data_IF_900970302813
#
_entry.id   IF_900970302813
#
_cell.length_a   1.000
_cell.length_b   1.000
_cell.length_c   1.000
_cell.angle_alpha   90.00
_cell.angle_beta   90.00
_cell.angle_gamma   90.00
#
_symmetry.space_group_name_H-M   'P 1'
#
loop_
_entity.id
_entity.type
_entity.pdbx_description
1 polymer ?
#
# COMPACT_ATOMS: atom_id res chain seq x y z
N UNK A 1 12.07 48.01 -24.90
CA UNK A 1 10.86 47.27 -24.86
C UNK A 1 9.83 47.08 -23.69
N UNK A 2 8.74 47.68 -23.75
CA UNK A 2 7.63 48.17 -22.37
C UNK A 2 7.80 47.00 -21.97
N UNK A 3 8.11 46.37 -20.83
CA UNK A 3 7.70 45.62 -19.70
C UNK A 3 6.16 45.73 -19.80
N UNK A 4 5.43 44.50 -20.34
CA UNK A 4 4.18 44.04 -20.24
C UNK A 4 3.91 43.46 -19.15
N UNK A 5 3.45 44.15 -17.86
CA UNK A 5 2.67 44.03 -16.60
C UNK A 5 1.25 42.64 -16.71
N UNK A 6 2.02 41.80 -16.53
CA UNK A 6 0.62 40.61 -16.48
C UNK A 6 0.54 39.89 -14.64
N UNK A 7 -0.43 39.05 -14.64
CA UNK A 7 -0.75 38.16 -13.43
C UNK A 7 -0.14 37.14 -13.49
N UNK A 8 0.48 36.55 -12.90
CA UNK A 8 1.19 35.65 -12.66
C UNK A 8 0.77 34.87 -11.63
N UNK A 9 0.89 33.71 -11.59
CA UNK A 9 0.13 32.92 -10.01
C UNK A 9 1.46 31.63 -9.89
N UNK A 10 1.42 31.53 -8.69
CA UNK A 10 1.72 30.35 -7.89
C UNK A 10 0.98 29.42 -7.72
N UNK A 11 1.07 28.35 -7.73
CA UNK A 11 -0.19 27.67 -8.10
C UNK A 11 0.30 25.88 -6.79
N UNK A 12 -0.42 25.78 -5.97
CA UNK A 12 0.03 24.57 -5.09
C UNK A 12 -0.98 23.56 -5.14
N UNK A 13 -1.27 22.18 -5.11
CA UNK A 13 -1.55 21.27 -5.39
C UNK A 13 -1.70 20.46 -4.16
N UNK A 14 -2.70 20.49 -3.17
CA UNK A 14 -2.52 20.05 -2.15
C UNK A 14 -3.21 18.83 -1.82
N UNK A 15 -2.52 17.16 -1.75
CA UNK A 15 -2.62 15.71 -1.66
C UNK A 15 -2.30 15.21 -0.24
N UNK A 16 -3.59 15.01 0.13
CA UNK A 16 -3.39 14.03 1.60
C UNK A 16 -3.88 12.76 0.84
N UNK A 17 -2.85 12.25 1.87
CA UNK A 17 -3.42 10.40 1.33
C UNK A 17 -3.63 10.41 -0.29
N UNK A 18 -3.01 11.08 -0.90
CA UNK A 18 -2.95 11.04 -2.34
C UNK A 18 -4.33 11.47 -2.93
N UNK A 19 -5.14 12.03 -2.37
CA UNK A 19 -6.42 13.11 -2.49
C UNK A 19 -6.35 14.38 -2.40
N UNK A 20 -6.90 14.74 -3.86
CA UNK A 20 -6.93 16.31 -3.97
C UNK A 20 -8.08 17.22 -3.93
N UNK A 21 -8.55 17.78 -2.51
CA UNK A 21 -10.22 18.06 -2.49
C UNK A 21 -9.68 19.92 -2.63
N UNK A 22 -8.71 20.38 -2.61
CA UNK A 22 -8.57 21.82 -2.77
C UNK A 22 -7.07 22.00 -3.17
N UNK A 23 -7.04 23.84 -4.00
CA UNK A 23 -5.25 24.32 -4.57
C UNK A 23 -5.41 25.65 -3.86
N UNK A 24 -4.50 25.73 -3.94
CA UNK A 24 -3.74 27.00 -3.25
C UNK A 24 -3.16 27.89 -4.33
N UNK A 25 -3.41 29.64 -4.20
CA UNK A 25 -3.08 29.87 -4.96
C UNK A 25 -2.37 31.26 -4.47
N UNK A 26 -1.48 32.03 -5.02
CA UNK A 26 -1.07 33.31 -4.67
C UNK A 26 -0.14 33.81 -5.97
N UNK A 27 -1.08 35.31 -6.20
CA UNK A 27 -0.79 35.78 -8.00
C UNK A 27 0.10 37.10 -7.48
N UNK A 28 0.66 37.67 -8.64
CA UNK A 28 1.76 38.55 -8.31
C UNK A 28 1.19 39.73 -10.02
N UNK A 29 1.14 40.68 -9.71
CA UNK A 29 1.38 41.60 -11.16
C UNK A 29 3.19 41.96 -11.45
N UNK A 30 3.21 41.46 -12.27
CA UNK A 30 5.38 41.64 -12.61
C UNK A 30 5.11 41.65 -14.25
N UNK A 31 6.70 42.70 -14.41
CA UNK A 31 6.86 42.95 -15.10
C UNK A 31 7.97 42.04 -16.14
N UNK A 32 8.70 42.09 -17.13
CA UNK A 32 9.71 41.48 -17.99
C UNK A 32 9.35 40.05 -18.48
N UNK A 33 10.51 39.67 -18.66
CA UNK A 33 10.13 38.25 -19.60
C UNK A 33 9.55 36.70 -19.10
N UNK A 34 9.30 36.05 -20.04
CA UNK A 34 8.73 34.57 -19.16
C UNK A 34 9.77 34.67 -18.16
N UNK A 35 10.79 33.95 -18.45
CA UNK A 35 11.73 33.09 -17.52
C UNK A 35 12.40 33.88 -16.11
N UNK A 36 12.29 35.63 -16.50
CA UNK A 36 12.36 36.21 -15.32
C UNK A 36 11.38 36.39 -14.37
N UNK A 37 9.90 36.11 -14.61
CA UNK A 37 8.39 35.55 -13.68
C UNK A 37 8.62 34.41 -13.56
N UNK A 38 8.73 33.20 -14.03
CA UNK A 38 9.03 32.06 -13.76
C UNK A 38 10.35 31.98 -12.57
N UNK A 39 10.97 32.45 -12.43
CA UNK A 39 12.18 32.12 -11.65
C UNK A 39 11.46 32.60 -10.71
N UNK A 40 11.21 34.06 -10.79
CA UNK A 40 10.58 34.80 -9.55
C UNK A 40 9.33 34.16 -8.83
N UNK A 41 8.53 33.09 -9.60
CA UNK A 41 7.36 32.36 -8.66
C UNK A 41 8.75 31.34 -8.33
N UNK A 42 9.24 30.72 -8.60
CA UNK A 42 9.94 29.85 -7.84
C UNK A 42 10.95 29.86 -6.37
N UNK A 43 11.46 31.71 -6.50
CA UNK A 43 12.11 32.02 -6.00
C UNK A 43 11.35 32.16 -4.15
N UNK A 44 9.73 32.98 -5.14
CA UNK A 44 8.82 32.44 -3.83
C UNK A 44 7.79 31.80 -3.14
N UNK A 45 8.35 30.28 -3.37
CA UNK A 45 7.14 29.25 -3.21
C UNK A 45 7.48 28.74 -1.84
N UNK A 46 8.54 28.86 -1.51
CA UNK A 46 8.54 28.90 0.48
C UNK A 46 7.31 29.64 1.26
N UNK A 47 7.74 30.84 0.97
CA UNK A 47 7.18 32.47 1.25
C UNK A 47 5.09 31.98 0.93
N UNK A 48 4.93 31.37 -0.39
CA UNK A 48 3.41 31.69 -0.81
C UNK A 48 3.15 30.45 -0.22
N UNK A 49 3.61 29.58 -0.31
CA UNK A 49 3.43 27.80 0.03
C UNK A 49 2.02 28.66 1.96
N UNK A 50 2.56 29.45 2.43
CA UNK A 50 2.01 29.71 3.66
C UNK A 50 1.13 30.89 3.08
N UNK A 51 1.12 31.29 2.94
CA UNK A 51 0.14 32.53 2.94
C UNK A 51 -0.76 31.85 1.60
N UNK A 52 -0.70 31.13 0.77
CA UNK A 52 -1.77 30.74 -0.06
C UNK A 52 -3.27 30.54 0.09
N UNK A 53 -3.95 31.57 -0.69
CA UNK A 53 -5.86 31.01 -1.01
C UNK A 53 -5.79 30.17 -1.08
N UNK A 54 -6.64 29.13 -0.41
CA UNK A 54 -7.52 27.92 -0.75
C UNK A 54 -8.78 28.27 -1.34
N UNK A 55 -9.01 27.42 -2.57
CA UNK A 55 -10.04 27.49 -3.57
C UNK A 55 -10.35 25.67 -3.52
N UNK A 56 -11.96 25.57 -3.23
CA UNK A 56 -12.34 24.28 -3.77
C UNK A 56 -12.00 23.47 -5.39
N UNK A 57 -12.03 22.64 -5.90
CA UNK A 57 -11.98 22.39 -7.28
C UNK A 57 -12.67 22.81 -7.46
N UNK A 58 -12.97 22.94 -9.16
CA UNK A 58 -14.58 22.88 -9.98
C UNK A 58 -15.68 21.85 -9.29
N UNK A 59 -16.65 22.39 -10.02
CA UNK A 59 -17.87 21.52 -9.49
C UNK A 59 -18.16 19.99 -10.16
N UNK A 60 -16.92 19.68 -11.35
CA UNK A 60 -17.01 18.29 -11.98
C UNK A 60 -15.80 17.62 -12.00
N UNK A 61 -14.80 17.96 -11.06
CA UNK A 61 -13.96 17.53 -10.26
C UNK A 61 -14.56 16.46 -9.25
N UNK A 62 -15.16 15.32 -9.46
CA UNK A 62 -15.99 14.16 -8.69
C UNK A 62 -15.05 12.90 -8.15
N UNK A 63 -15.16 12.63 -7.16
CA UNK A 63 -14.81 11.18 -6.98
C UNK A 63 -15.68 10.56 -6.35
N UNK A 64 -15.82 9.24 -6.45
CA UNK A 64 -16.66 8.34 -5.30
C UNK A 64 -16.05 7.06 -4.72
N UNK A 65 -16.54 7.47 -3.56
CA UNK A 65 -15.63 6.51 -2.31
C UNK A 65 -17.01 5.79 -1.59
N UNK A 66 -16.74 4.79 -1.43
CA UNK A 66 -17.59 3.96 -0.92
C UNK A 66 -19.04 4.02 -0.95
N UNK A 67 -19.32 4.67 -2.40
CA UNK A 67 -20.65 4.98 -2.78
C UNK A 67 -20.93 6.69 -2.46
N UNK A 68 -20.26 6.74 -1.66
CA UNK A 68 -20.51 8.51 -1.54
C UNK A 68 -19.79 9.10 -2.73
N UNK A 69 -20.32 10.33 -3.53
CA UNK A 69 -19.92 10.88 -4.52
C UNK A 69 -19.23 12.27 -3.66
N UNK A 70 -17.92 12.64 -3.43
CA UNK A 70 -17.72 13.92 -3.09
C UNK A 70 -16.56 14.99 -4.15
N UNK A 71 -16.45 15.79 -3.90
CA UNK A 71 -15.72 17.00 -4.61
C UNK A 71 -14.11 16.33 -4.50
N UNK A 72 -13.40 16.01 -5.54
CA UNK A 72 -11.68 15.87 -5.82
C UNK A 72 -11.45 14.98 -6.62
N UNK A 73 -9.86 14.93 -6.09
CA UNK A 73 -9.49 14.06 -7.92
C UNK A 73 -8.07 13.43 -7.32
N UNK A 74 -8.45 12.34 -6.99
CA UNK A 74 -6.84 11.52 -6.77
C UNK A 74 -5.54 11.90 -7.67
N UNK A 75 -4.49 12.29 -6.62
CA UNK A 75 -2.96 12.71 -7.78
C UNK A 75 -2.41 11.92 -8.58
N UNK A 76 -3.13 10.53 -8.70
CA UNK A 76 -2.86 9.67 -10.11
C UNK A 76 -3.53 10.50 -11.67
N UNK A 77 -4.76 10.40 -11.14
CA UNK A 77 -5.79 11.02 -12.19
C UNK A 77 -5.23 12.43 -12.47
N UNK A 78 -4.91 13.58 -11.40
CA UNK A 78 -4.45 14.52 -11.91
C UNK A 78 -3.42 14.73 -12.59
N UNK A 79 -2.38 13.78 -12.12
CA UNK A 79 -1.34 13.51 -12.81
C UNK A 79 -0.93 13.09 -14.75
N UNK A 80 -2.30 12.03 -14.53
CA UNK A 80 -2.44 12.09 -15.84
C UNK A 80 -3.24 13.32 -16.70
N UNK A 81 -3.97 14.26 -16.20
CA UNK A 81 -4.34 15.10 -17.37
C UNK A 81 -2.67 16.34 -17.46
N UNK A 82 -2.33 16.24 -16.03
CA UNK A 82 -0.88 16.97 -16.28
C UNK A 82 -0.04 16.48 -17.90
N UNK A 83 -0.09 15.27 -18.05
CA UNK A 83 0.53 14.57 -18.98
C UNK A 83 -0.71 14.80 -20.16
N UNK A 84 -1.87 14.90 -20.04
CA UNK A 84 -2.25 15.47 -21.32
C UNK A 84 -2.74 16.39 -21.55
N UNK A 85 -1.83 17.57 -21.26
CA UNK A 85 -2.05 19.45 -20.82
C UNK A 85 -3.19 19.93 -20.42
N UNK A 86 -3.84 19.00 -19.57
CA UNK A 86 -5.28 19.49 -18.84
C UNK A 86 -4.53 19.75 -17.41
N UNK A 87 -3.57 19.62 -16.92
CA UNK A 87 -3.16 20.02 -15.17
C UNK A 87 -4.15 21.38 -14.80
N UNK A 88 -4.06 22.19 -15.37
CA UNK A 88 -4.74 23.80 -15.08
C UNK A 88 -6.49 23.55 -14.79
N UNK A 89 -6.52 22.77 -14.97
CA UNK A 89 -8.22 22.41 -14.90
C UNK A 89 -8.44 22.38 -13.47
N UNK A 90 -7.90 21.90 -12.77
CA UNK A 90 -8.24 21.96 -11.05
C UNK A 90 -8.00 23.45 -10.51
N UNK A 91 -7.78 24.01 -11.04
CA UNK A 91 -7.69 25.82 -10.93
C UNK A 91 -8.72 26.75 -11.14
N UNK A 92 -9.52 26.24 -12.30
CA UNK A 92 -10.58 26.91 -12.68
C UNK A 92 -11.24 28.32 -11.44
N UNK A 93 -11.45 27.20 -10.53
CA UNK A 93 -12.49 28.35 -9.76
C UNK A 93 -11.54 29.37 -9.37
N UNK A 94 -10.66 29.25 -8.92
CA UNK A 94 -9.28 30.45 -8.85
C UNK A 94 -9.08 31.11 -9.92
N UNK A 95 -8.92 30.90 -10.50
CA UNK A 95 -8.55 31.46 -12.24
C UNK A 95 -10.04 32.43 -12.48
N UNK A 96 -11.12 31.73 -12.20
CA UNK A 96 -11.92 32.90 -12.81
C UNK A 96 -11.99 34.50 -11.15
N UNK A 97 -11.90 33.72 -9.90
CA UNK A 97 -11.94 34.53 -9.09
C UNK A 97 -10.70 35.79 -9.30
N UNK A 98 -9.82 35.54 -10.05
CA UNK A 98 -8.66 36.28 -10.11
C UNK A 98 -9.14 37.15 -11.40
N UNK A 99 -9.77 36.43 -12.29
CA UNK A 99 -9.79 36.99 -13.63
C UNK A 99 -8.52 36.91 -14.10
N UNK A 100 -8.07 35.87 -14.11
CA UNK A 100 -6.93 35.20 -15.03
C UNK A 100 -7.08 35.37 -16.70
N UNK A 101 -5.67 35.51 -16.94
CA UNK A 101 -5.92 35.55 -18.96
C UNK A 101 -6.65 33.94 -19.14
N UNK A 102 -6.54 33.74 -20.97
CA UNK A 102 -6.75 32.52 -21.37
C UNK A 102 -5.46 31.52 -21.28
N UNK A 103 -4.31 32.26 -20.81
CA UNK A 103 -2.87 31.43 -21.00
C UNK A 103 -2.12 32.32 -19.64
N UNK A 104 -2.30 31.99 -18.43
CA UNK A 104 -1.74 32.57 -17.73
C UNK A 104 -0.18 31.84 -17.23
N UNK A 105 0.35 32.26 -16.96
CA UNK A 105 1.91 32.13 -16.52
C UNK A 105 1.94 31.71 -15.31
N UNK A 106 2.20 30.08 -15.10
CA UNK A 106 2.29 29.92 -13.53
C UNK A 106 3.49 28.76 -13.52
N UNK A 107 2.99 28.74 -12.48
CA UNK A 107 4.00 27.53 -11.42
C UNK A 107 3.41 26.93 -10.62
N UNK A 108 3.31 25.26 -10.66
CA UNK A 108 2.72 24.36 -9.96
C UNK A 108 3.15 23.80 -8.97
N UNK A 109 3.62 23.87 -7.93
CA UNK A 109 4.04 23.02 -6.62
C UNK A 109 3.23 22.05 -6.14
N UNK A 110 3.10 20.71 -6.27
CA UNK A 110 3.13 19.66 -5.19
C UNK A 110 3.04 19.64 -3.96
N UNK A 111 2.44 19.61 -3.07
CA UNK A 111 2.18 19.54 -1.59
C UNK A 111 1.83 18.28 -1.17
N UNK A 112 2.78 17.69 -0.43
CA UNK A 112 2.08 16.40 -0.03
C UNK A 112 1.57 15.98 1.54
N UNK A 113 0.99 15.53 1.70
CA UNK A 113 0.51 15.65 3.34
C UNK A 113 1.29 17.01 4.21
N UNK A 114 1.08 18.34 3.42
CA UNK A 114 1.52 19.52 3.94
C UNK A 114 2.77 19.49 3.92
N UNK A 115 3.68 19.09 3.27
CA UNK A 115 5.20 19.56 2.75
C UNK A 115 4.93 19.78 1.45
N UNK A 116 6.26 20.77 1.20
CA UNK A 116 6.40 20.89 -0.53
C UNK A 116 7.25 19.89 -0.67
N UNK A 117 7.05 18.96 -1.83
CA UNK A 117 8.81 18.33 -2.26
C UNK A 117 8.81 18.52 -3.37
N UNK A 118 10.03 18.54 -3.81
CA UNK A 118 10.04 19.16 -5.28
C UNK A 118 11.17 18.15 -6.03
N UNK A 119 11.20 16.96 -6.58
CA UNK A 119 12.48 16.28 -7.26
C UNK A 119 12.96 16.63 -8.55
N UNK A 120 11.69 17.38 -9.20
CA UNK A 120 12.53 18.00 -10.52
C UNK A 120 11.60 19.49 -10.80
N UNK A 121 11.59 19.87 -11.70
CA UNK A 121 11.47 20.83 -12.73
C UNK A 121 10.84 20.22 -14.29
N UNK A 122 9.45 20.71 -14.39
CA UNK A 122 9.08 20.40 -15.48
C UNK A 122 8.22 21.24 -16.55
N UNK A 123 8.35 21.15 -17.41
CA UNK A 123 7.59 22.60 -18.66
C UNK A 123 5.54 22.05 -18.78
N UNK A 124 4.64 22.70 -17.75
CA UNK A 124 3.35 22.56 -18.27
C UNK A 124 3.14 22.27 -19.49
N UNK A 125 2.55 21.18 -19.93
CA UNK A 125 2.17 20.94 -21.46
C UNK A 125 0.81 21.61 -22.14
N UNK A 126 0.73 21.72 -22.63
CA UNK A 126 0.10 22.38 -23.83
C UNK A 126 -0.75 21.10 -24.50
N UNK A 127 -2.45 21.15 -24.02
CA UNK A 127 -3.29 20.38 -24.22
C UNK A 127 -3.31 20.46 -26.23
N UNK A 128 -3.50 19.24 -26.56
CA UNK A 128 -3.45 19.06 -27.97
C UNK A 128 -4.88 18.08 -28.41
N UNK A 129 -5.82 17.80 -27.43
CA UNK A 129 -7.35 17.56 -27.54
C UNK A 129 -8.37 18.35 -26.49
N UNK A 130 -9.49 18.24 -27.12
CA UNK A 130 -10.26 18.64 -26.41
C UNK A 130 -10.28 18.21 -24.48
N UNK A 131 -10.72 19.32 -23.61
CA UNK A 131 -10.68 18.62 -22.13
C UNK A 131 -11.75 17.35 -21.80
N UNK A 132 -11.89 16.54 -21.15
CA UNK A 132 -12.47 15.81 -20.69
C UNK A 132 -13.89 16.46 -20.11
N UNK A 133 -14.78 15.54 -21.11
CA UNK A 133 -16.33 16.62 -20.26
C UNK A 133 -16.98 15.84 -18.98
N UNK A 134 -16.20 14.81 -18.26
CA UNK A 134 -16.40 14.35 -17.15
C UNK A 134 -15.12 13.18 -16.75
N UNK A 135 -14.69 13.66 -15.55
CA UNK A 135 -13.21 13.27 -14.95
C UNK A 135 -13.88 11.81 -14.20
N UNK A 136 -14.51 11.16 -14.56
CA UNK A 136 -15.02 9.63 -13.70
C UNK A 136 -14.04 8.98 -13.63
N UNK A 137 -13.20 8.78 -12.22
CA UNK A 137 -12.34 7.97 -11.65
C UNK A 137 -13.07 6.80 -10.58
N UNK A 138 -13.52 6.10 -11.78
CA UNK A 138 -13.81 4.63 -10.59
C UNK A 138 -11.89 4.43 -10.38
N UNK A 139 -12.07 4.35 -8.65
CA UNK A 139 -11.29 4.07 -7.57
C UNK A 139 -10.70 2.54 -7.92
N UNK A 140 -9.77 1.75 -8.08
CA UNK A 140 -9.69 0.73 -8.23
C UNK A 140 -9.90 1.02 -6.40
N UNK A 141 -10.45 -0.08 -5.87
CA UNK A 141 -10.85 0.09 -4.14
C UNK A 141 -9.88 -0.22 -3.31
N UNK A 142 -9.82 1.15 -2.57
CA UNK A 142 -8.87 0.88 -1.60
C UNK A 142 -9.08 -0.53 -0.57
N UNK A 143 -7.77 -1.31 -0.86
CA UNK A 143 -8.05 -2.69 -0.19
C UNK A 143 -8.56 -2.80 1.18
N UNK A 144 -8.21 -1.81 2.01
CA UNK A 144 -8.38 -1.80 3.50
C UNK A 144 -9.83 -1.47 3.65
N UNK A 145 -10.78 -0.44 2.98
CA UNK A 145 -11.73 -0.72 3.01
C UNK A 145 -13.07 -1.32 3.72
N UNK A 146 -12.58 -2.43 2.79
CA UNK A 146 -13.31 -3.86 3.35
C UNK A 146 -13.10 -4.40 4.62
N UNK A 147 -12.23 -4.09 5.56
CA UNK A 147 -11.73 -4.44 6.38
C UNK A 147 -11.42 -3.72 7.66
N UNK A 148 -12.35 -2.64 7.54
CA UNK A 148 -12.28 -1.43 8.69
C UNK A 148 -13.52 -1.53 8.82
N UNK A 149 -14.20 -1.07 10.28
CA UNK A 149 -15.44 -0.77 10.60
C UNK A 149 -15.43 -0.16 11.82
N UNK A 150 -16.76 -0.05 12.63
CA UNK A 150 -17.01 1.20 13.88
C UNK A 150 -15.87 0.20 14.81
N UNK A 151 -16.25 -1.01 15.16
CA UNK A 151 -14.87 -1.94 15.69
C UNK A 151 -13.28 -2.13 15.79
N UNK A 152 -13.31 -1.21 14.45
CA UNK A 152 -11.46 -1.61 14.24
C UNK A 152 -11.34 -2.13 12.87
N UNK A 153 -10.25 -2.74 13.14
CA UNK A 153 -9.53 -3.25 11.23
C UNK A 153 -9.55 -4.69 11.49
N UNK A 154 -10.30 -5.11 10.88
CA UNK A 154 -10.11 -6.69 10.68
C UNK A 154 -9.41 -7.52 9.88
N UNK A 155 -8.06 -8.07 10.49
CA UNK A 155 -7.21 -8.69 10.26
C UNK A 155 -7.55 -9.93 9.67
N UNK A 156 -8.62 -10.41 10.44
CA UNK A 156 -8.86 -11.70 10.21
C UNK A 156 -9.57 -12.43 9.20
N UNK A 157 -10.46 -11.15 8.43
CA UNK A 157 -11.04 -11.37 7.36
C UNK A 157 -10.18 -11.02 6.21
N UNK A 158 -9.24 -9.82 6.33
CA UNK A 158 -7.95 -9.93 5.50
C UNK A 158 -6.87 -10.90 5.04
N UNK A 159 -6.46 -11.82 6.09
CA UNK A 159 -5.98 -12.81 5.90
C UNK A 159 -6.93 -13.98 5.20
N UNK A 160 -7.93 -14.15 5.74
CA UNK A 160 -8.88 -14.94 5.28
C UNK A 160 -9.15 -15.38 3.76
N UNK A 161 -9.20 -13.60 3.27
CA UNK A 161 -9.42 -13.50 1.97
C UNK A 161 -8.01 -13.81 1.10
N UNK A 162 -7.20 -13.54 1.81
CA UNK A 162 -5.54 -13.79 0.85
C UNK A 162 -5.33 -15.19 0.59
N UNK A 163 -5.78 -15.60 1.79
CA UNK A 163 -4.87 -17.08 2.23
C UNK A 163 -5.87 -17.99 2.57
N UNK A 164 -6.15 -17.77 3.76
CA UNK A 164 -7.17 -19.04 4.44
C UNK A 164 -8.49 -19.62 3.52
N UNK A 165 -9.09 -18.77 3.01
CA UNK A 165 -10.18 -19.37 1.93
C UNK A 165 -9.39 -20.21 0.76
N UNK A 166 -8.44 -20.21 0.47
CA UNK A 166 -7.48 -20.54 -1.07
C UNK A 166 -7.43 -22.02 -0.51
N UNK A 167 -6.26 -22.18 0.89
CA UNK A 167 -5.85 -22.61 2.19
C UNK A 167 -6.77 -24.02 1.83
N UNK A 168 -7.61 -23.72 2.15
CA UNK A 168 -8.98 -24.48 3.20
C UNK A 168 -9.81 -25.03 1.61
N UNK A 169 -9.71 -24.53 0.31
CA UNK A 169 -10.39 -25.49 -0.75
C UNK A 169 -9.50 -26.19 -0.88
N UNK A 170 -8.18 -25.92 -1.05
CA UNK A 170 -6.84 -26.84 -1.52
C UNK A 170 -7.19 -28.23 -0.27
N UNK A 171 -7.10 -27.85 0.91
CA UNK A 171 -7.13 -28.57 1.56
C UNK A 171 -8.15 -29.98 1.36
N UNK A 172 -9.30 -29.07 1.60
CA UNK A 172 -10.76 -30.07 1.13
C UNK A 172 -10.68 -30.35 -0.37
N UNK A 173 -10.33 -30.30 -0.91
CA UNK A 173 -9.66 -30.78 -2.10
C UNK A 173 -9.03 -31.93 -2.17
N UNK A 174 -8.05 -32.03 -1.18
CA UNK A 174 -6.87 -33.11 -0.91
C UNK A 174 -5.99 -32.56 -1.60
N UNK A 175 -5.47 -31.84 -2.01
CA UNK A 175 -4.42 -30.97 -2.24
C UNK A 175 -3.20 -30.50 -1.38
N UNK A 176 -3.17 -31.45 -0.70
CA UNK A 176 -2.35 -31.02 0.71
C UNK A 176 -0.96 -30.45 0.51
N UNK A 177 -0.14 -30.72 -0.47
CA UNK A 177 1.32 -30.35 -0.98
C UNK A 177 0.96 -28.36 -1.09
N UNK A 178 -0.32 -28.36 -1.98
CA UNK A 178 -0.47 -26.98 -2.62
C UNK A 178 -0.95 -26.05 -1.33
N UNK A 179 -1.85 -26.89 -0.57
CA UNK A 179 -2.37 -26.19 0.81
C UNK A 179 -1.17 -25.94 1.63
N UNK A 180 -0.56 -26.76 2.07
CA UNK A 180 1.31 -26.58 2.49
C UNK A 180 1.96 -25.42 2.09
N UNK A 181 2.42 -25.28 1.13
CA UNK A 181 2.51 -24.95 0.37
C UNK A 181 2.52 -22.74 -0.02
N UNK A 182 1.17 -23.17 -0.06
CA UNK A 182 0.46 -22.05 0.49
C UNK A 182 0.83 -21.17 1.83
N UNK A 183 0.22 -22.36 2.97
CA UNK A 183 0.07 -21.98 4.28
C UNK A 183 1.73 -21.20 4.61
N UNK A 184 2.62 -22.11 3.54
CA UNK A 184 4.09 -21.12 4.36
C UNK A 184 4.10 -19.75 3.63
N UNK A 185 3.39 -19.44 2.55
CA UNK A 185 3.65 -18.04 2.09
C UNK A 185 2.49 -17.67 3.17
N UNK A 186 1.89 -17.71 3.04
CA UNK A 186 1.03 -17.04 4.15
C UNK A 186 2.07 -16.60 5.36
N UNK A 187 2.71 -17.40 6.26
CA UNK A 187 3.70 -17.16 7.78
C UNK A 187 4.35 -16.54 6.70
N UNK A 188 5.49 -16.52 5.92
CA UNK A 188 6.13 -15.31 5.25
C UNK A 188 5.58 -14.24 4.65
N UNK A 189 4.74 -13.64 4.37
CA UNK A 189 3.79 -12.70 4.33
C UNK A 189 2.96 -11.95 5.89
N UNK A 190 2.58 -12.83 6.49
CA UNK A 190 2.39 -12.15 8.17
C UNK A 190 3.83 -11.68 8.63
N UNK A 191 4.77 -12.89 8.65
CA UNK A 191 6.63 -12.26 9.11
C UNK A 191 7.02 -11.09 8.53
N UNK A 192 6.60 -10.86 7.34
CA UNK A 192 6.66 -9.61 6.73
C UNK A 192 6.36 -8.29 7.02
N UNK A 193 4.96 -8.50 6.84
CA UNK A 193 3.92 -7.53 7.69
C UNK A 193 4.55 -6.92 8.93
N UNK A 194 4.92 -7.86 9.88
CA UNK A 194 5.40 -7.62 11.33
C UNK A 194 6.79 -7.26 11.83
N UNK A 195 7.81 -7.45 10.70
CA UNK A 195 9.24 -7.64 10.95
C UNK A 195 9.83 -6.38 9.73
N UNK A 196 9.07 -6.79 9.25
CA UNK A 196 9.80 -6.03 7.68
C UNK A 196 10.80 -7.03 7.03
N UNK A 197 11.45 -7.01 6.02
CA UNK A 197 12.51 -7.91 5.17
C UNK A 197 13.72 -7.47 5.95
N UNK A 198 13.54 -8.51 7.00
CA UNK A 198 15.10 -8.82 7.72
C UNK A 198 15.27 -10.30 8.04
N UNK A 199 16.38 -10.66 8.30
CA UNK A 199 16.91 -11.79 8.29
C UNK A 199 16.41 -12.40 9.53
N UNK A 200 15.25 -13.50 9.23
CA UNK A 200 14.75 -14.61 10.35
C UNK A 200 13.54 -13.93 10.83
N UNK A 201 13.09 -13.31 9.62
CA UNK A 201 11.70 -12.51 10.22
C UNK A 201 10.66 -14.11 10.73
N UNK A 202 10.66 -15.03 9.85
CA UNK A 202 9.95 -15.90 9.28
C UNK A 202 10.08 -16.67 10.85
N UNK A 203 11.19 -17.10 11.19
CA UNK A 203 11.31 -17.67 12.59
C UNK A 203 10.79 -16.79 13.75
N UNK A 204 11.12 -15.66 13.80
CA UNK A 204 11.40 -14.77 14.64
C UNK A 204 9.45 -14.67 15.06
N UNK A 205 9.07 -14.41 14.00
CA UNK A 205 7.40 -14.41 13.93
C UNK A 205 6.16 -15.85 14.39
N UNK A 206 6.91 -16.82 13.90
CA UNK A 206 6.91 -18.02 14.80
C UNK A 206 7.01 -17.97 16.52
N UNK A 207 8.28 -17.96 16.69
CA UNK A 207 8.67 -18.19 18.01
C UNK A 207 7.48 -16.64 18.78
N UNK A 208 7.53 -15.96 18.03
CA UNK A 208 6.40 -14.42 18.95
C UNK A 208 5.09 -15.01 19.19
N UNK A 209 4.36 -15.30 18.23
CA UNK A 209 3.10 -15.62 18.03
C UNK A 209 2.47 -17.15 18.49
N UNK A 210 3.08 -17.70 17.98
CA UNK A 210 2.97 -19.55 17.95
C UNK A 210 3.62 -20.40 18.46
N UNK A 211 2.87 -21.27 19.58
CA UNK A 211 3.36 -22.54 20.19
C UNK A 211 3.19 -23.69 19.37
N UNK A 212 4.62 -23.69 18.45
CA UNK A 212 4.97 -25.08 18.20
C UNK A 212 5.40 -26.12 18.93
N UNK A 213 5.66 -26.16 20.60
CA UNK A 213 5.57 -27.37 21.65
C UNK A 213 4.75 -28.38 20.98
N UNK A 214 3.77 -28.10 21.05
CA UNK A 214 2.64 -28.99 20.75
C UNK A 214 2.71 -30.09 19.38
N UNK A 215 3.49 -29.08 18.55
CA UNK A 215 3.39 -30.43 17.57
C UNK A 215 5.24 -30.67 17.50
N UNK A 216 5.63 -30.52 18.59
CA UNK A 216 7.12 -30.89 18.65
C UNK A 216 8.36 -30.80 17.97
N UNK A 217 8.19 -29.42 16.93
CA UNK A 217 8.63 -28.61 16.03
C UNK A 217 9.12 -27.78 16.53
N UNK A 218 10.69 -27.23 16.38
CA UNK A 218 10.92 -25.72 15.97
C UNK A 218 10.95 -24.88 15.29
N UNK A 219 10.69 -23.77 15.21
CA UNK A 219 10.70 -22.67 14.09
C UNK A 219 11.94 -22.42 13.02
N UNK A 220 12.96 -23.26 13.42
CA UNK A 220 14.10 -23.27 12.42
C UNK A 220 13.73 -24.67 11.84
N UNK A 221 13.47 -25.18 12.10
CA UNK A 221 12.98 -26.72 11.77
C UNK A 221 12.14 -26.64 10.53
N UNK A 222 10.99 -25.37 11.21
CA UNK A 222 10.00 -25.20 10.08
C UNK A 222 10.44 -24.65 8.90
N UNK A 223 11.23 -23.52 9.32
CA UNK A 223 11.92 -22.45 8.14
C UNK A 223 12.97 -23.43 7.70
N UNK A 224 13.70 -24.33 7.92
CA UNK A 224 14.12 -25.08 6.40
C UNK A 224 12.93 -26.10 5.90
N UNK A 225 12.26 -26.38 5.99
CA UNK A 225 10.90 -27.17 5.74
C UNK A 225 10.70 -26.23 4.69
N UNK A 226 9.96 -25.39 4.85
CA UNK A 226 9.58 -24.20 4.30
C UNK A 226 10.38 -23.95 3.04
N UNK A 227 11.85 -23.56 3.16
CA UNK A 227 12.94 -23.32 1.74
C UNK A 227 12.83 -25.02 1.07
N UNK A 228 12.52 -25.87 1.40
CA UNK A 228 12.35 -26.82 0.50
C UNK A 228 11.62 -27.20 -0.18
N UNK A 229 9.96 -27.32 0.27
CA UNK A 229 8.92 -27.39 -0.18
C UNK A 229 8.42 -26.63 -0.92
N UNK A 230 9.19 -25.03 -0.69
CA UNK A 230 8.78 -23.97 -2.05
C UNK A 230 9.35 -24.11 -3.32
N UNK A 231 10.93 -24.06 -2.45
CA UNK A 231 11.75 -24.28 -3.82
C UNK A 231 12.30 -24.99 -4.62
N UNK A 232 12.13 -26.46 -4.32
CA UNK A 232 12.43 -27.51 -4.42
C UNK A 232 11.27 -28.82 -4.67
N UNK A 233 10.18 -28.58 -3.54
CA UNK A 233 8.78 -29.45 -3.72
C UNK A 233 9.27 -30.44 -3.29
N UNK A 234 10.80 -30.58 -2.06
CA UNK A 234 11.06 -31.54 -1.48
C UNK A 234 11.35 -31.59 0.28
N UNK A 235 11.68 -32.32 0.70
CA UNK A 235 11.76 -32.18 2.41
C UNK A 235 13.49 -32.19 2.77
N UNK A 236 14.32 -31.99 2.10
CA UNK A 236 15.50 -32.04 1.50
C UNK A 236 16.33 -30.11 1.73
N UNK A 237 15.87 -29.75 2.71
CA UNK A 237 16.99 -28.32 2.33
C UNK A 237 18.65 -29.05 2.70
N UNK A 238 19.58 -27.99 2.06
CA UNK A 238 20.87 -27.98 2.47
C UNK A 238 21.14 -28.68 3.94
N UNK A 239 20.51 -27.86 5.58
CA UNK A 239 21.06 -27.56 6.71
C UNK A 239 20.21 -29.22 6.97
N UNK A 240 19.07 -29.97 6.03
CA UNK A 240 18.49 -31.32 6.43
C UNK A 240 19.59 -32.59 5.98
N UNK A 241 20.06 -32.23 4.73
CA UNK A 241 21.27 -32.72 4.03
C UNK A 241 22.74 -33.18 4.64
N UNK A 242 22.91 -31.67 5.53
CA UNK A 242 24.06 -32.21 6.52
C UNK A 242 23.90 -31.71 7.91
N UNK A 243 22.72 -32.83 8.16
CA UNK A 243 22.09 -32.89 9.33
C UNK A 243 22.36 -32.00 10.43
N UNK A 244 22.22 -30.99 10.11
CA UNK A 244 22.00 -29.60 11.25
C UNK A 244 20.73 -29.27 11.38
N UNK A 245 19.74 -29.38 11.05
CA UNK A 245 18.71 -28.77 10.92
C UNK A 245 17.68 -31.07 10.64
N UNK A 246 16.82 -31.37 11.34
CA UNK A 246 16.08 -32.30 11.35
C UNK A 246 15.29 -32.47 9.83
N UNK A 247 14.56 -33.23 9.27
CA UNK A 247 13.84 -33.47 7.97
C UNK A 247 12.31 -33.01 9.07
N UNK A 248 11.82 -32.40 8.24
CA UNK A 248 10.08 -32.64 8.98
C UNK A 248 9.29 -32.95 7.49
N UNK A 249 8.47 -34.08 7.98
CA UNK A 249 6.98 -34.42 7.71
C UNK A 249 5.70 -34.76 7.66
N UNK A 250 5.10 -33.78 6.67
CA UNK A 250 3.26 -33.80 7.34
C UNK A 250 2.84 -35.06 7.03
N UNK A 251 2.12 -34.90 7.84
CA UNK A 251 0.52 -36.14 7.66
C UNK A 251 -0.41 -35.39 7.53
N UNK A 252 -1.64 -36.36 7.33
CA UNK A 252 -3.23 -36.00 6.94
C UNK A 252 -3.95 -37.19 8.05
N UNK A 253 -4.10 -37.50 9.15
CA UNK A 253 -5.01 -38.23 10.01
C UNK A 253 -6.03 -37.51 10.97
N UNK A 254 -7.09 -38.23 11.45
CA UNK A 254 -8.02 -38.25 12.47
C UNK A 254 -7.00 -37.59 13.68
N UNK A 255 -7.24 -36.57 14.79
CA UNK A 255 -6.43 -36.24 15.61
C UNK A 255 -6.08 -37.09 16.92
N UNK A 256 -6.88 -38.21 17.03
CA UNK A 256 -6.74 -39.22 17.81
C UNK A 256 -5.84 -40.80 17.42
N UNK A 257 -5.45 -40.33 15.81
CA UNK A 257 -4.19 -40.97 15.11
C UNK A 257 -2.80 -40.78 15.82
N UNK A 258 -2.45 -41.35 16.80
CA UNK A 258 -0.92 -41.18 17.04
C UNK A 258 0.07 -41.64 16.02
N UNK A 259 0.99 -40.93 15.35
CA UNK A 259 2.24 -41.42 14.51
C UNK A 259 3.61 -41.15 15.27
N UNK A 260 4.54 -41.76 15.39
CA UNK A 260 5.55 -41.94 15.63
C UNK A 260 6.38 -40.40 15.52
N UNK A 261 6.27 -39.48 16.24
CA UNK A 261 6.79 -38.08 16.24
C UNK A 261 8.04 -37.97 15.94
N UNK A 262 9.15 -38.66 16.14
CA UNK A 262 10.58 -38.95 15.59
C UNK A 262 10.95 -40.55 15.31
N UNK A 263 11.70 -40.46 13.72
CA UNK A 263 12.54 -41.53 13.12
C UNK A 263 13.84 -41.48 12.95
N UNK A 264 14.78 -42.18 12.71
CA UNK A 264 15.78 -41.81 11.89
C UNK A 264 15.96 -40.85 10.82
N UNK A 265 14.67 -41.02 9.94
CA UNK A 265 14.38 -40.17 8.91
C UNK A 265 14.06 -38.64 9.46
N UNK A 266 14.01 -38.35 9.83
CA UNK A 266 13.10 -37.30 11.09
C UNK A 266 12.20 -37.11 11.66
N UNK A 267 11.07 -35.71 11.85
CA UNK A 267 9.74 -35.61 12.57
C UNK A 267 9.07 -35.50 11.84
N UNK A 268 7.75 -36.14 12.05
CA UNK A 268 6.31 -36.05 12.03
C UNK A 268 5.44 -35.20 12.65
N UNK A 269 5.05 -34.04 11.92
CA UNK A 269 3.64 -33.37 11.95
C UNK A 269 2.25 -33.66 11.63
N UNK A 270 1.02 -33.50 12.47
CA UNK A 270 0.06 -33.45 11.65
C UNK A 270 -0.46 -32.25 11.20
N UNK A 271 -0.83 -32.18 9.70
CA UNK A 271 -0.82 -30.50 9.03
C UNK A 271 -2.26 -29.95 9.86
N UNK A 272 -2.68 -30.41 9.85
CA UNK A 272 -4.44 -29.84 10.70
C UNK A 272 -4.14 -29.25 12.39
N UNK A 273 -2.93 -29.89 12.57
CA UNK A 273 -2.95 -29.37 13.94
C UNK A 273 -1.74 -28.14 13.33
N UNK A 274 -1.15 -27.89 12.48
CA UNK A 274 -0.33 -26.92 12.63
C UNK A 274 -1.19 -25.64 11.81
N UNK A 275 -1.53 -26.22 10.73
CA UNK A 275 -3.10 -24.82 10.37
C UNK A 275 -3.03 -24.43 11.67
N UNK A 276 -4.07 -25.00 12.62
CA UNK A 276 -5.06 -24.78 14.05
C UNK A 276 -4.25 -23.95 14.48
N UNK A 277 -2.84 -24.66 14.89
CA UNK A 277 -1.90 -23.33 15.31
C UNK A 277 -1.33 -22.28 14.86
N UNK A 278 -1.14 -22.25 13.68
CA UNK A 278 -1.05 -21.00 12.89
C UNK A 278 -2.29 -20.45 12.92
N UNK A 279 -2.93 -20.37 12.82
CA UNK A 279 -4.75 -19.95 12.75
C UNK A 279 -4.91 -19.21 14.37
N UNK A 280 -4.27 -19.55 15.86
CA UNK A 280 -4.13 -19.33 16.77
C UNK A 280 -3.09 -17.95 16.87
N UNK A 281 -1.83 -18.39 16.06
CA UNK A 281 -0.85 -17.37 16.19
C UNK A 281 -1.39 -16.21 15.41
N UNK A 282 -2.02 -15.84 14.15
CA UNK A 282 -2.27 -15.22 13.29
C UNK A 282 -3.14 -14.34 14.08
N UNK A 283 -4.11 -14.81 15.25
CA UNK A 283 -5.60 -14.26 15.84
C UNK A 283 -4.86 -13.43 17.04
N UNK A 284 -3.46 -14.11 17.73
CA UNK A 284 -2.59 -13.10 18.28
C UNK A 284 -1.73 -12.35 17.78
N UNK A 285 -1.37 -12.82 16.85
CA UNK A 285 -0.77 -11.09 15.94
C UNK A 285 -1.64 -10.01 15.72
N UNK A 286 -2.84 -10.47 14.65
CA UNK A 286 -4.23 -9.62 14.97
C UNK A 286 -4.00 -8.48 16.12
N UNK A 287 -4.31 -9.50 17.01
CA UNK A 287 -4.79 -8.92 18.33
C UNK A 287 -3.55 -7.77 19.33
N UNK A 288 -2.42 -7.99 18.87
CA UNK A 288 -1.02 -7.16 19.11
C UNK A 288 -1.30 -5.68 18.78
N UNK A 289 -2.13 -5.14 17.30
CA UNK A 289 -2.44 -3.69 17.30
C UNK A 289 -3.21 -3.40 17.48
N UNK A 290 -4.25 -4.02 18.17
CA UNK A 290 -5.08 -3.12 19.09
C UNK A 290 -4.67 -2.38 20.45
N UNK A 291 -3.47 -2.94 21.15
CA UNK A 291 -2.51 -2.78 21.77
C UNK A 291 -1.62 -2.07 21.08
N UNK A 292 -0.54 -1.83 20.43
CA UNK A 292 0.45 -0.52 19.99
C UNK A 292 -0.18 -0.33 18.31
N UNK A 293 -0.98 0.94 18.86
CA UNK A 293 -1.10 1.60 17.56
C UNK A 293 -0.08 1.84 16.33
N UNK A 294 0.94 2.41 16.96
CA UNK A 294 2.50 2.78 16.25
C UNK A 294 2.68 1.80 15.01
N UNK A 295 1.99 0.57 15.36
CA UNK A 295 1.96 -0.69 14.50
C UNK A 295 1.51 -0.70 13.07
N UNK A 296 0.30 0.58 13.56
CA UNK A 296 -0.47 0.40 11.85
C UNK A 296 -0.26 0.95 10.95
N UNK A 297 0.66 2.44 11.02
CA UNK A 297 1.32 2.93 10.23
C UNK A 297 2.26 2.26 9.35
N UNK A 298 2.84 1.41 10.10
CA UNK A 298 3.76 0.60 9.48
C UNK A 298 3.41 -0.65 8.62
N UNK A 299 2.23 -1.18 9.27
CA UNK A 299 1.62 -2.14 8.67
C UNK A 299 0.73 -1.76 7.41
N UNK A 300 0.36 -0.77 7.40
CA UNK A 300 -0.32 -0.42 6.22
C UNK A 300 0.41 0.24 4.75
N UNK A 301 2.12 0.85 5.23
CA UNK A 301 3.22 0.97 4.54
C UNK A 301 3.74 -0.60 3.76
N UNK A 302 3.67 -1.38 4.65
CA UNK A 302 4.33 -2.55 4.03
C UNK A 302 3.13 -3.81 3.22
N UNK A 303 2.01 -3.74 3.78
CA UNK A 303 0.60 -4.02 2.88
C UNK A 303 0.25 -3.27 1.57
N UNK A 304 0.41 -2.27 1.40
CA UNK A 304 0.53 -1.39 -0.07
C UNK A 304 1.69 -2.02 -0.61
N UNK A 305 2.50 -3.23 -0.71
CA UNK A 305 3.28 -3.75 -1.17
C UNK A 305 3.15 -5.06 -1.61
N UNK A 306 2.15 -5.76 -0.92
CA UNK A 306 1.63 -6.73 -0.90
C UNK A 306 0.72 -6.89 -2.31
N UNK A 307 0.47 -8.07 -3.13
CA UNK A 307 -0.66 -8.28 -3.81
C UNK A 307 -1.83 -9.10 -3.40
N UNK A 308 -2.94 -8.63 -3.50
CA UNK A 308 -4.57 -9.29 -2.68
C UNK A 308 -4.96 -9.61 -3.72
N UNK A 309 -6.38 -11.02 -3.82
CA UNK A 309 -6.66 -11.35 -4.54
C UNK A 309 -7.86 -10.54 -4.69
N UNK A 310 -8.22 -9.66 -3.50
CA UNK A 310 -9.72 -9.11 -2.87
C UNK A 310 -9.48 -7.46 -3.32
#
# INVERSE_FOLDING_TARGET
>A
MTSHLETIFNLFVYSILDLITEVGVVTYTHGGSDDEKVLFLQQNVSSDFKNAQRFPLPANFKIKINDVIRQGIDYTSYRNLCNEGHGLLVFETAFQHFGASSNPLVVVTPVKNGEIFIEGYEKTKIAMTSPPKFVHIDKQKEWYVNYIDESGFHFDNLINDDFIEAIRILFNAKQYVSSMKLLMICVDTVSYLEFGDTNKNFPKWLDTYVDLNTLGITSDELWEFRNSVLHMTNLDSRKVQSGKVKRLMFYVSHPTTKYVRETDEGKTFNFKELLDTLALGISKWALSYNVDKGKFEIFLSRYDRIISDK
#
